data_IF_193189955217
#
_entry.id   IF_193189955217
#
_cell.length_a   1.000
_cell.length_b   1.000
_cell.length_c   1.000
_cell.angle_alpha   90.00
_cell.angle_beta   90.00
_cell.angle_gamma   90.00
#
_symmetry.space_group_name_H-M   'P 1'
#
loop_
_entity.id
_entity.type
_entity.pdbx_description
1 polymer ?
#
# COMPACT_ATOMS: atom_id res chain seq x y z
N UNK A 1 -15.27 -14.53 9.07
CA UNK A 1 -16.20 -14.48 8.05
C UNK A 1 -15.95 -15.95 8.16
N UNK A 2 -17.18 -17.00 7.84
CA UNK A 2 -17.27 -18.41 7.47
C UNK A 2 -16.74 -18.76 5.92
N UNK A 3 -15.27 -19.24 5.99
CA UNK A 3 -15.32 -19.22 4.16
C UNK A 3 -15.45 -20.84 3.85
N UNK A 4 -17.10 -20.58 3.78
CA UNK A 4 -17.59 -21.69 2.72
C UNK A 4 -16.86 -21.59 1.28
N UNK A 5 -17.20 -22.73 0.75
CA UNK A 5 -17.21 -22.48 -1.36
C UNK A 5 -17.51 -21.50 -1.50
N UNK A 6 -19.01 -20.96 -1.38
CA UNK A 6 -19.61 -19.83 -1.90
C UNK A 6 -18.55 -18.44 -1.14
N UNK A 7 -18.69 -18.01 -0.24
CA UNK A 7 -17.68 -17.07 0.23
C UNK A 7 -16.11 -17.28 0.07
N UNK A 8 -16.17 -18.67 -0.89
CA UNK A 8 -14.34 -18.47 -0.74
C UNK A 8 -14.06 -18.02 -2.38
N UNK A 9 -15.10 -17.89 -3.44
CA UNK A 9 -15.28 -17.98 -4.50
C UNK A 9 -15.17 -16.37 -4.66
N UNK A 10 -16.63 -15.75 -3.59
CA UNK A 10 -17.24 -14.36 -3.56
C UNK A 10 -16.01 -13.75 -3.12
N UNK A 11 -15.01 -14.14 -2.33
CA UNK A 11 -13.69 -13.14 -1.65
C UNK A 11 -12.53 -13.11 -2.93
N UNK A 12 -12.76 -14.13 -3.44
CA UNK A 12 -11.40 -14.34 -4.70
C UNK A 12 -11.87 -12.82 -5.39
N UNK A 13 -13.12 -13.27 -6.47
CA UNK A 13 -13.60 -12.35 -7.06
C UNK A 13 -13.45 -10.57 -6.77
N UNK A 14 -14.02 -10.35 -5.18
CA UNK A 14 -13.97 -9.11 -5.03
C UNK A 14 -12.54 -8.61 -4.47
N UNK A 15 -11.64 -9.43 -4.24
CA UNK A 15 -9.89 -9.04 -3.32
C UNK A 15 -9.01 -9.13 -4.36
N UNK A 16 -9.07 -9.92 -5.57
CA UNK A 16 -8.03 -11.04 -6.34
C UNK A 16 -7.32 -9.64 -7.43
N UNK A 17 -8.07 -8.49 -8.36
CA UNK A 17 -7.40 -8.18 -9.12
C UNK A 17 -6.90 -6.77 -8.27
N UNK A 18 -7.21 -6.02 -7.45
CA UNK A 18 -6.73 -5.01 -7.12
C UNK A 18 -5.84 -5.14 -6.05
N UNK A 19 -5.65 -6.35 -5.34
CA UNK A 19 -4.44 -6.63 -4.14
C UNK A 19 -2.98 -7.18 -5.40
N UNK A 20 -3.89 -8.10 -6.66
CA UNK A 20 -2.27 -8.38 -7.38
C UNK A 20 -2.27 -7.82 -8.27
N UNK A 21 -2.49 -6.24 -8.79
CA UNK A 21 -2.21 -4.71 -9.31
C UNK A 21 -1.30 -4.04 -8.70
N UNK A 22 -1.28 -4.14 -7.33
CA UNK A 22 -1.02 -3.62 -6.44
C UNK A 22 0.53 -3.91 -6.07
N UNK A 23 -0.01 -5.69 -5.83
CA UNK A 23 2.01 -6.75 -6.00
C UNK A 23 2.53 -6.12 -7.34
N UNK A 24 2.37 -6.45 -7.83
CA UNK A 24 3.10 -6.64 -9.41
C UNK A 24 3.23 -5.40 -9.67
N UNK A 25 2.94 -3.59 -8.89
CA UNK A 25 3.44 -2.92 -8.91
C UNK A 25 4.35 -2.37 -8.04
N UNK A 26 4.33 -2.99 -7.03
CA UNK A 26 5.29 -2.96 -5.96
C UNK A 26 6.63 -3.73 -6.38
N UNK A 27 6.59 -4.95 -6.98
CA UNK A 27 7.20 -5.95 -7.65
C UNK A 27 8.15 -5.53 -8.90
N UNK A 28 7.42 -4.90 -9.75
CA UNK A 28 7.62 -3.89 -10.64
C UNK A 28 8.69 -2.84 -10.46
N UNK A 29 8.57 -2.26 -9.67
CA UNK A 29 9.22 -0.71 -8.81
C UNK A 29 10.57 -1.65 -8.20
N UNK A 30 10.39 -3.09 -6.65
CA UNK A 30 11.42 -3.37 -6.47
C UNK A 30 12.18 -3.61 -7.93
N UNK A 31 12.08 -4.77 -9.06
CA UNK A 31 12.63 -4.32 -10.55
C UNK A 31 13.28 -3.39 -10.88
N UNK A 32 12.98 -2.54 -11.17
CA UNK A 32 13.21 -0.92 -11.65
C UNK A 32 14.41 -0.86 -10.99
N UNK A 33 14.33 -0.70 -9.87
CA UNK A 33 15.39 0.05 -8.80
C UNK A 33 16.66 -1.01 -8.09
N UNK A 34 16.42 -2.15 -8.15
CA UNK A 34 17.40 -3.21 -8.18
C UNK A 34 17.51 -4.36 -8.99
N UNK A 35 17.95 -4.22 -10.39
CA UNK A 35 18.13 -5.49 -11.46
C UNK A 35 18.82 -6.73 -11.35
N UNK A 36 19.35 -6.41 -10.20
CA UNK A 36 20.08 -7.93 -9.82
C UNK A 36 19.38 -8.65 -8.70
N UNK A 37 18.37 -7.77 -7.98
CA UNK A 37 16.96 -8.75 -7.43
C UNK A 37 16.62 -9.75 -8.23
N UNK A 38 17.03 -10.89 -7.65
CA UNK A 38 15.96 -12.48 -8.53
C UNK A 38 16.53 -12.93 -7.53
N UNK A 39 14.50 -12.95 -6.23
CA UNK A 39 14.52 -13.97 -5.24
C UNK A 39 14.65 -15.55 -5.84
N UNK A 40 15.17 -15.73 -4.55
CA UNK A 40 15.14 -17.72 -4.97
C UNK A 40 14.10 -17.93 -4.27
N UNK A 41 13.64 -17.23 -3.18
CA UNK A 41 12.47 -18.01 -1.93
C UNK A 41 11.66 -16.68 -1.90
N UNK A 42 10.46 -17.07 -1.75
CA UNK A 42 9.40 -15.80 -1.63
C UNK A 42 8.60 -16.77 -0.63
N UNK A 43 8.35 -15.84 0.37
CA UNK A 43 7.49 -16.11 1.82
C UNK A 43 6.11 -14.95 1.74
N UNK A 44 4.75 -15.66 1.55
CA UNK A 44 3.46 -14.33 1.58
C UNK A 44 2.60 -15.14 2.56
N UNK A 45 3.04 -14.37 3.39
CA UNK A 45 1.98 -14.40 4.26
C UNK A 45 0.50 -13.40 4.19
N UNK A 46 -0.23 -14.62 4.84
CA UNK A 46 -1.86 -14.20 4.33
C UNK A 46 -2.66 -14.07 3.00
N UNK A 47 -1.92 -14.52 1.89
CA UNK A 47 -2.26 -14.62 1.07
C UNK A 47 -3.41 -15.07 0.25
N UNK A 48 -4.16 -15.50 0.98
CA UNK A 48 -5.80 -16.24 1.15
C UNK A 48 -5.64 -17.15 -0.03
N UNK A 49 -6.76 -17.00 -1.20
CA UNK A 49 -6.43 -17.76 -2.62
C UNK A 49 -5.54 -17.17 -3.58
N UNK A 50 -4.71 -16.50 -2.81
CA UNK A 50 -3.72 -15.96 -3.64
C UNK A 50 -3.00 -16.14 -5.13
N UNK A 51 -3.41 -16.05 -6.55
CA UNK A 51 -2.64 -16.31 -7.39
C UNK A 51 -1.03 -17.00 -6.83
N UNK A 52 0.05 -17.23 -7.68
CA UNK A 52 0.95 -17.44 -8.05
C UNK A 52 1.50 -16.16 -8.43
N UNK A 53 2.90 -15.71 -7.47
CA UNK A 53 3.36 -14.34 -7.82
C UNK A 53 3.98 -14.45 -8.86
N UNK A 54 4.36 -14.17 -10.03
CA UNK A 54 5.39 -14.13 -11.25
C UNK A 54 6.01 -13.17 -11.43
N UNK A 55 7.57 -13.31 -11.05
CA UNK A 55 9.00 -12.14 -11.04
C UNK A 55 9.37 -13.13 -12.37
N UNK A 56 9.38 -12.20 -12.93
CA UNK A 56 10.42 -12.39 -14.36
C UNK A 56 10.10 -13.48 -14.86
N UNK A 57 10.52 -14.73 -15.10
CA UNK A 57 9.98 -16.17 -15.57
C UNK A 57 10.13 -17.22 -14.48
N UNK A 58 9.97 -16.57 -13.29
CA UNK A 58 9.89 -17.21 -12.19
C UNK A 58 8.91 -17.24 -11.54
N UNK A 59 7.73 -18.58 -11.39
CA UNK A 59 6.36 -18.77 -10.25
C UNK A 59 6.66 -19.32 -8.99
N UNK A 60 6.35 -18.44 -8.47
CA UNK A 60 6.99 -18.67 -6.73
C UNK A 60 4.75 -19.11 -6.40
N UNK A 61 4.82 -20.08 -5.66
CA UNK A 61 4.32 -20.30 -5.32
C UNK A 61 3.50 -20.06 -4.03
N UNK A 62 2.79 -19.04 -3.76
CA UNK A 62 2.67 -18.34 -2.48
C UNK A 62 1.90 -19.36 -1.34
N UNK A 63 2.38 -19.26 -0.27
CA UNK A 63 1.82 -20.40 1.09
C UNK A 63 1.18 -19.34 1.63
N UNK A 64 -0.35 -19.62 1.60
CA UNK A 64 -1.06 -19.40 2.56
C UNK A 64 -1.21 -20.23 4.03
N UNK A 65 -0.81 -19.24 5.22
CA UNK A 65 -0.74 -19.94 6.24
C UNK A 65 -1.83 -20.58 6.97
N UNK A 66 -3.23 -19.39 6.83
CA UNK A 66 -4.04 -19.32 7.56
C UNK A 66 -5.70 -19.24 7.18
N UNK A 67 -5.43 -20.20 6.04
CA UNK A 67 -6.56 -20.29 5.01
C UNK A 67 -7.43 -21.52 5.79
N UNK A 68 -8.80 -21.49 5.58
CA UNK A 68 -9.69 -23.02 5.67
C UNK A 68 -9.59 -23.44 4.29
N UNK A 69 -9.59 -24.61 4.57
CA UNK A 69 -9.69 -25.82 3.38
C UNK A 69 -10.01 -25.74 2.23
N UNK A 70 -11.37 -25.38 2.05
CA UNK A 70 -12.25 -24.47 0.83
C UNK A 70 -11.53 -23.15 -0.08
N UNK A 71 -10.63 -22.70 0.63
CA UNK A 71 -9.98 -21.34 -0.24
C UNK A 71 -8.68 -21.96 -0.56
N UNK A 72 -7.93 -23.52 0.02
CA UNK A 72 -6.80 -23.65 -0.64
C UNK A 72 -7.21 -24.92 -1.60
N UNK A 73 -8.69 -25.10 -1.75
CA UNK A 73 -9.12 -25.78 -2.86
C UNK A 73 -8.93 -24.86 -3.74
N UNK A 74 -9.64 -23.66 -3.84
CA UNK A 74 -9.93 -22.90 -4.29
C UNK A 74 -8.19 -22.49 -5.63
N UNK A 75 -7.59 -22.20 -4.47
CA UNK A 75 -6.27 -21.50 -4.81
C UNK A 75 -5.41 -23.08 -5.56
N UNK A 76 -5.61 -24.30 -5.72
CA UNK A 76 -5.33 -25.47 -6.05
C UNK A 76 -5.77 -24.94 -7.70
N UNK A 77 -6.93 -25.06 -7.65
CA UNK A 77 -7.58 -25.29 -8.77
C UNK A 77 -7.44 -23.05 -9.80
N UNK A 78 -6.47 -22.61 -9.32
CA UNK A 78 -6.03 -21.23 -9.45
C UNK A 78 -4.92 -21.92 -10.80
N UNK A 79 -4.35 -22.44 -9.82
CA UNK A 79 -2.73 -22.84 -9.94
C UNK A 79 -2.92 -23.35 -10.39
N UNK A 80 -3.28 -24.70 -11.10
CA UNK A 80 -3.73 -25.20 -12.57
C UNK A 80 -4.50 -24.73 -13.97
N UNK A 81 -4.49 -23.68 -13.64
CA UNK A 81 -5.16 -22.88 -14.86
C UNK A 81 -7.26 -23.20 -14.95
N UNK A 82 -7.69 -23.48 -13.96
CA UNK A 82 -9.00 -23.84 -13.96
C UNK A 82 -8.70 -25.19 -14.24
N UNK A 83 -7.58 -26.19 -14.38
CA UNK A 83 -8.14 -27.85 -14.79
C UNK A 83 -8.23 -28.48 -13.35
N UNK A 84 -9.26 -29.06 -12.92
CA UNK A 84 -9.38 -29.28 -11.39
C UNK A 84 -8.35 -30.10 -10.65
N UNK A 85 -8.51 -30.05 -9.14
CA UNK A 85 -7.80 -30.94 -8.29
C UNK A 85 -6.86 -31.80 -8.85
N UNK A 86 -5.61 -31.28 -8.70
CA UNK A 86 -4.41 -31.94 -8.89
C UNK A 86 -3.94 -32.11 -7.45
N UNK A 87 -3.07 -32.58 -6.49
CA UNK A 87 -2.71 -32.78 -5.76
C UNK A 87 -1.70 -31.89 -5.15
N UNK A 88 -1.60 -30.68 -4.31
CA UNK A 88 -0.68 -29.84 -3.98
C UNK A 88 0.07 -30.87 -2.63
N UNK A 89 1.32 -30.55 -2.14
CA UNK A 89 1.67 -31.02 -0.74
C UNK A 89 1.37 -29.87 0.07
N UNK A 90 0.47 -30.17 1.25
CA UNK A 90 -0.44 -29.69 2.33
C UNK A 90 0.80 -29.24 2.94
N UNK A 91 1.29 -27.92 3.45
CA UNK A 91 2.02 -27.76 4.17
C UNK A 91 1.32 -26.84 5.47
N UNK A 92 1.66 -26.56 6.51
CA UNK A 92 0.71 -26.89 7.55
C UNK A 92 0.65 -25.32 8.19
N UNK A 93 -0.38 -25.26 8.88
CA UNK A 93 -1.16 -24.45 9.63
C UNK A 93 -0.71 -23.21 10.47
N UNK A 94 0.49 -23.36 10.87
CA UNK A 94 1.51 -22.35 11.67
C UNK A 94 2.64 -21.97 10.94
N UNK A 95 2.94 -21.02 11.28
CA UNK A 95 4.64 -20.54 10.79
C UNK A 95 5.68 -21.44 11.34
N UNK A 96 6.26 -21.84 10.67
CA UNK A 96 7.30 -23.35 10.91
C UNK A 96 8.19 -22.57 11.53
N UNK A 97 8.18 -23.44 13.10
CA UNK A 97 9.32 -22.43 13.53
C UNK A 97 10.78 -22.59 13.49
N UNK A 98 10.60 -22.77 12.30
CA UNK A 98 12.01 -23.25 11.36
C UNK A 98 12.92 -21.83 11.58
N UNK A 99 14.19 -21.80 11.13
CA UNK A 99 15.14 -20.44 11.06
C UNK A 99 14.93 -20.54 9.73
N UNK A 100 13.92 -20.81 8.85
CA UNK A 100 14.55 -20.66 7.18
C UNK A 100 14.11 -19.70 6.99
N UNK A 101 14.87 -18.45 6.37
CA UNK A 101 14.82 -17.50 5.82
C UNK A 101 14.35 -17.27 4.19
N UNK A 102 14.37 -15.94 3.65
CA UNK A 102 13.69 -15.65 2.76
C UNK A 102 14.23 -14.65 2.08
N UNK A 103 14.57 -14.99 0.69
CA UNK A 103 15.16 -13.74 -0.22
C UNK A 103 13.79 -12.15 -0.06
N UNK A 104 12.32 -12.43 -0.52
CA UNK A 104 11.17 -11.54 -0.27
C UNK A 104 10.42 -12.43 0.49
N UNK A 105 9.43 -11.51 1.61
CA UNK A 105 8.56 -11.67 2.62
C UNK A 105 7.65 -10.96 2.02
N UNK A 106 6.95 -11.05 1.60
CA UNK A 106 5.27 -10.20 1.46
C UNK A 106 3.96 -10.45 2.88
N UNK A 107 3.49 -9.20 3.32
CA UNK A 107 2.34 -9.49 4.34
C UNK A 107 1.84 -8.50 3.49
N UNK A 108 0.22 -8.84 3.03
CA UNK A 108 -0.49 -8.20 2.04
C UNK A 108 -1.75 -8.32 2.13
N UNK A 109 -2.57 -7.43 2.92
CA UNK A 109 -3.98 -7.11 2.94
C UNK A 109 -4.44 -7.99 4.88
N UNK A 110 -3.29 -8.64 5.32
CA UNK A 110 -3.49 -9.69 6.33
C UNK A 110 -3.83 -8.95 8.02
N UNK A 111 -3.05 -7.59 8.02
CA UNK A 111 -2.63 -6.76 9.31
C UNK A 111 -4.09 -6.66 9.89
N UNK A 112 -5.24 -6.40 9.45
CA UNK A 112 -6.31 -6.67 10.08
C UNK A 112 -7.09 -7.57 10.45
N UNK A 113 -6.93 -8.69 10.12
CA UNK A 113 -7.28 -10.18 10.12
C UNK A 113 -6.45 -10.72 11.50
N UNK A 114 -5.55 -10.19 11.92
CA UNK A 114 -4.92 -9.96 13.39
C UNK A 114 -5.67 -9.67 14.21
N UNK A 115 -5.97 -10.22 15.23
CA UNK A 115 -6.77 -10.17 16.43
C UNK A 115 -6.38 -8.92 17.10
N UNK A 116 -5.31 -8.66 17.66
CA UNK A 116 -5.00 -8.17 18.51
C UNK A 116 -3.43 -7.07 18.28
N UNK A 117 -2.73 -6.34 18.89
CA UNK A 117 -1.63 -5.04 18.50
C UNK A 117 -0.83 -6.27 18.67
N UNK A 118 -0.76 -7.05 19.88
CA UNK A 118 0.37 -7.70 20.13
C UNK A 118 0.65 -8.75 19.22
N UNK A 119 -0.29 -9.58 19.14
CA UNK A 119 -0.25 -10.44 17.37
C UNK A 119 0.28 -10.20 16.43
N UNK A 120 -0.23 -8.78 15.87
CA UNK A 120 0.14 -7.76 14.55
C UNK A 120 2.06 -7.52 15.11
N UNK A 121 2.41 -7.05 16.13
CA UNK A 121 3.86 -6.93 16.32
C UNK A 121 4.88 -7.86 16.56
N UNK A 122 4.16 -9.39 16.96
CA UNK A 122 4.69 -10.21 17.22
C UNK A 122 4.76 -10.79 15.68
N UNK A 123 4.03 -10.79 14.86
CA UNK A 123 3.97 -11.58 13.40
C UNK A 123 4.80 -10.68 12.53
N UNK A 124 4.98 -9.04 12.65
CA UNK A 124 6.12 -8.05 12.32
C UNK A 124 7.65 -8.46 12.23
N UNK A 125 7.61 -9.18 13.81
CA UNK A 125 8.74 -9.29 14.43
C UNK A 125 9.27 -10.99 13.42
N UNK A 126 8.52 -11.63 13.96
CA UNK A 126 8.65 -12.73 12.83
C UNK A 126 8.68 -12.86 11.63
N UNK A 127 8.08 -12.18 10.84
CA UNK A 127 8.01 -11.83 9.80
C UNK A 127 9.77 -11.30 9.00
N UNK A 128 10.05 -10.55 10.25
CA UNK A 128 11.05 -9.56 9.67
C UNK A 128 12.48 -10.29 10.14
N UNK A 129 12.45 -11.30 10.86
CA UNK A 129 13.42 -12.32 11.21
C UNK A 129 13.56 -13.13 10.15
N UNK A 130 13.03 -13.77 9.18
CA UNK A 130 12.51 -14.20 8.53
C UNK A 130 12.91 -13.66 6.58
N UNK A 131 13.40 -12.22 6.97
CA UNK A 131 13.72 -11.95 5.84
C UNK A 131 15.00 -11.40 5.95
N UNK A 132 15.65 -12.23 4.50
CA UNK A 132 17.05 -11.26 4.06
C UNK A 132 17.32 -10.08 3.22
N UNK A 133 16.37 -10.26 1.95
CA UNK A 133 16.71 -8.62 1.16
C UNK A 133 15.62 -7.74 1.40
N UNK A 134 14.20 -8.77 0.74
CA UNK A 134 12.90 -7.43 1.28
C UNK A 134 11.47 -8.52 1.75
N UNK A 135 11.19 -6.86 2.79
CA UNK A 135 10.20 -7.16 3.65
C UNK A 135 8.60 -6.16 2.92
N UNK A 136 8.11 -6.78 2.44
CA UNK A 136 6.93 -5.93 1.65
C UNK A 136 5.72 -5.99 2.55
N UNK A 137 5.13 -5.16 2.79
CA UNK A 137 3.73 -4.59 3.40
C UNK A 137 2.59 -3.95 2.99
N UNK A 138 2.03 -4.00 2.95
CA UNK A 138 1.04 -3.41 1.78
C UNK A 138 -0.78 -4.22 3.46
N UNK A 139 -1.41 -2.57 2.98
CA UNK A 139 -2.45 -2.57 3.74
C UNK A 139 -3.73 -1.86 3.06
N UNK A 140 -4.77 -2.26 3.28
CA UNK A 140 -5.85 -1.09 2.66
C UNK A 140 -5.37 1.02 2.56
N UNK A 141 -5.43 2.09 1.64
CA UNK A 141 -5.29 2.69 1.66
C UNK A 141 -6.44 3.73 2.52
N UNK A 142 -6.66 3.27 3.59
CA UNK A 142 -7.23 4.12 4.73
C UNK A 142 -6.82 4.80 6.12
N UNK A 143 -7.47 4.70 6.58
CA UNK A 143 -6.98 5.81 8.17
C UNK A 143 -6.49 4.80 9.04
N UNK A 144 -6.62 3.69 9.42
CA UNK A 144 -6.64 2.83 10.46
C UNK A 144 -5.24 2.13 9.24
N UNK A 145 -5.43 1.96 8.02
CA UNK A 145 -4.13 1.34 7.14
C UNK A 145 -3.16 1.89 7.19
N UNK A 146 -3.05 3.43 6.60
CA UNK A 146 -2.05 4.23 6.95
C UNK A 146 -1.25 4.16 8.51
N UNK A 147 -1.97 4.34 9.34
CA UNK A 147 -1.82 4.28 10.98
C UNK A 147 -1.06 3.11 11.27
N UNK A 148 -1.58 1.99 11.14
CA UNK A 148 -0.68 0.32 10.94
C UNK A 148 0.33 0.75 10.86
N UNK A 149 0.83 0.64 9.30
CA UNK A 149 1.80 0.65 8.39
C UNK A 149 2.93 1.53 8.98
N UNK A 150 2.23 3.17 9.72
CA UNK A 150 3.39 3.49 10.47
C UNK A 150 3.60 2.96 11.85
N UNK A 151 2.34 2.88 12.51
CA UNK A 151 2.91 1.82 13.62
C UNK A 151 4.41 0.56 13.55
N UNK A 152 4.07 0.12 12.30
CA UNK A 152 4.69 -0.94 12.10
C UNK A 152 6.20 -0.57 11.98
N UNK A 153 6.33 0.40 10.91
CA UNK A 153 7.39 1.23 10.73
C UNK A 153 8.59 1.58 11.45
N UNK A 154 7.65 2.31 12.47
CA UNK A 154 8.70 3.14 13.50
C UNK A 154 8.60 1.95 14.85
N UNK A 155 8.22 0.65 14.95
CA UNK A 155 8.04 -0.33 15.83
C UNK A 155 9.46 -1.05 15.57
N UNK A 156 9.19 -1.54 13.89
CA UNK A 156 10.54 -2.24 13.28
C UNK A 156 11.99 -1.18 13.30
N UNK A 157 11.48 0.09 13.26
CA UNK A 157 13.21 1.44 13.15
C UNK A 157 13.42 1.43 14.49
N UNK A 158 12.53 0.80 15.48
CA UNK A 158 13.04 0.96 16.92
C UNK A 158 13.93 -0.59 16.92
N UNK A 159 13.69 -1.46 16.66
CA UNK A 159 14.33 -2.82 16.97
C UNK A 159 15.61 -2.69 16.75
N UNK A 160 15.86 -1.93 15.15
CA UNK A 160 17.23 -1.40 14.82
C UNK A 160 18.37 -1.21 15.06
N UNK A 161 17.72 -0.59 16.79
CA UNK A 161 18.72 -0.06 17.64
C UNK A 161 19.85 -0.83 17.76
N UNK A 162 19.85 -2.20 17.91
CA UNK A 162 20.51 -3.63 18.29
C UNK A 162 21.13 -4.31 17.20
N UNK A 163 20.37 -4.65 15.79
CA UNK A 163 21.10 -5.37 14.87
C UNK A 163 20.64 -5.07 13.32
N UNK A 164 21.92 -4.98 12.74
CA UNK A 164 21.34 -5.00 11.43
C UNK A 164 20.33 -4.10 10.66
N UNK A 165 21.15 -3.21 9.66
CA UNK A 165 20.71 -1.87 8.88
C UNK A 165 19.59 -1.75 7.89
N UNK A 166 18.32 -2.14 8.44
CA UNK A 166 17.20 -2.65 7.25
C UNK A 166 16.94 -0.67 7.16
N UNK A 167 16.63 -0.52 5.77
CA UNK A 167 16.17 0.18 4.85
C UNK A 167 14.63 0.97 4.88
N UNK A 168 14.11 1.59 4.76
CA UNK A 168 12.60 1.78 4.69
C UNK A 168 12.38 2.61 3.37
N UNK A 169 11.60 2.36 2.65
CA UNK A 169 11.25 2.94 1.29
C UNK A 169 9.70 3.71 1.38
N UNK A 170 9.29 3.05 1.82
CA UNK A 170 7.48 3.52 2.19
C UNK A 170 6.85 3.23 3.15
N UNK A 171 6.06 4.23 3.80
CA UNK A 171 6.30 5.58 4.27
C UNK A 171 7.31 6.11 4.66
N UNK A 172 8.04 7.11 3.65
CA UNK A 172 9.22 7.72 3.75
C UNK A 172 9.02 8.85 5.39
N UNK A 173 9.93 8.90 6.19
CA UNK A 173 9.85 10.12 6.97
C UNK A 173 10.04 11.13 6.26
N UNK A 174 9.43 12.72 6.35
CA UNK A 174 10.05 13.72 6.07
C UNK A 174 11.33 14.29 6.28
N UNK A 175 11.70 13.54 7.08
CA UNK A 175 12.73 14.21 7.86
C UNK A 175 14.42 13.33 7.05
N UNK A 176 14.15 12.48 6.60
CA UNK A 176 15.78 11.73 6.22
C UNK A 176 15.26 11.16 4.47
N UNK A 177 14.61 12.19 3.84
CA UNK A 177 14.35 12.18 2.22
C UNK A 177 15.94 12.61 1.89
N UNK A 178 16.66 11.58 1.34
CA UNK A 178 17.52 11.82 0.06
C UNK A 178 16.73 12.78 -1.33
N UNK A 179 17.60 13.81 -1.18
CA UNK A 179 17.28 14.94 -2.45
C UNK A 179 16.79 14.11 -3.71
N UNK A 180 18.01 12.92 -4.03
CA UNK A 180 17.67 12.22 -5.18
C UNK A 180 16.70 11.11 -5.31
N UNK A 181 16.23 11.28 -4.03
CA UNK A 181 15.10 10.30 -3.88
C UNK A 181 13.60 10.68 -3.62
N UNK A 182 13.56 12.14 -4.04
CA UNK A 182 12.13 12.36 -4.55
C UNK A 182 12.04 11.93 -5.92
N UNK A 183 10.91 11.02 -5.67
CA UNK A 183 9.98 10.18 -7.24
C UNK A 183 10.08 11.87 -8.38
N UNK A 184 11.39 11.64 -9.40
CA UNK A 184 10.78 12.43 -10.25
C UNK A 184 9.55 12.04 -10.72
N UNK A 185 8.70 12.94 -10.58
CA UNK A 185 7.35 12.80 -11.25
C UNK A 185 7.49 12.68 -12.93
N UNK A 186 6.44 12.13 -13.63
CA UNK A 186 6.75 11.91 -14.57
C UNK A 186 6.26 13.26 -15.26
N UNK A 187 6.74 13.32 -16.41
CA UNK A 187 6.45 15.01 -17.15
C UNK A 187 5.36 15.39 -17.62
N UNK A 188 4.37 14.44 -17.63
CA UNK A 188 2.53 14.01 -17.52
C UNK A 188 2.08 14.36 -16.00
N UNK A 189 2.64 14.37 -15.21
CA UNK A 189 2.23 14.78 -13.56
C UNK A 189 1.87 15.95 -13.26
N UNK A 190 0.47 15.92 -12.87
CA UNK A 190 -0.52 17.75 -12.53
C UNK A 190 0.37 18.86 -11.27
N UNK A 191 1.36 17.79 -10.82
CA UNK A 191 1.61 18.44 -9.48
C UNK A 191 0.75 18.75 -8.35
N UNK A 192 -0.40 18.19 -8.59
CA UNK A 192 -0.84 18.64 -7.52
C UNK A 192 -1.03 17.89 -6.28
N UNK A 193 -1.11 18.59 -5.13
CA UNK A 193 -0.34 18.31 -3.86
C UNK A 193 -1.90 16.84 -3.44
N UNK A 194 -1.60 16.46 -2.40
CA UNK A 194 -2.14 15.18 -1.68
C UNK A 194 -2.47 15.50 -0.53
N UNK A 195 -4.10 15.04 -0.58
CA UNK A 195 -4.43 15.63 1.02
C UNK A 195 -3.70 14.58 2.00
N UNK A 196 -3.05 14.87 2.78
CA UNK A 196 -2.72 14.18 3.87
C UNK A 196 -2.75 13.79 4.96
N UNK A 197 -3.99 14.51 5.54
CA UNK A 197 -5.10 14.36 6.71
C UNK A 197 -6.80 14.97 6.54
N UNK A 198 -7.59 14.33 7.04
CA UNK A 198 -8.99 14.84 6.89
C UNK A 198 -8.97 16.43 7.03
N UNK A 199 -9.72 17.14 6.03
CA UNK A 199 -10.06 17.77 5.81
C UNK A 199 -11.00 18.92 6.78
N UNK A 200 -10.24 19.50 7.81
CA UNK A 200 -11.24 19.87 8.69
C UNK A 200 -11.89 21.64 7.91
N UNK A 201 -13.76 21.02 7.52
CA UNK A 201 -14.33 21.66 7.40
C UNK A 201 -14.88 22.43 8.69
N UNK A 202 -15.38 24.08 8.59
CA UNK A 202 -15.77 25.48 9.30
C UNK A 202 -16.79 25.51 8.35
N UNK A 203 -17.01 26.48 9.42
CA UNK A 203 -18.18 27.41 8.48
C UNK A 203 -17.99 28.49 7.24
N UNK A 204 -16.54 29.25 7.20
CA UNK A 204 -16.26 29.85 6.40
C UNK A 204 -15.31 29.39 5.66
N UNK A 205 -14.29 28.59 6.03
CA UNK A 205 -13.12 27.85 5.68
C UNK A 205 -12.78 26.49 5.55
N UNK A 206 -12.04 25.71 5.34
CA UNK A 206 -11.63 24.78 5.19
C UNK A 206 -10.35 24.37 5.52
N UNK A 207 -9.38 23.36 6.20
CA UNK A 207 -7.94 23.96 6.68
C UNK A 207 -7.89 22.27 5.82
N UNK A 208 -6.59 22.03 5.25
CA UNK A 208 -6.45 21.30 4.16
C UNK A 208 -4.64 21.08 5.00
N UNK A 209 -4.31 19.87 5.17
CA UNK A 209 -2.76 19.30 5.32
C UNK A 209 -2.72 18.84 4.28
N UNK A 210 -1.38 18.76 3.32
CA UNK A 210 -1.00 18.23 2.08
C UNK A 210 0.53 18.08 1.82
N UNK A 211 0.69 17.14 1.25
CA UNK A 211 2.12 16.98 1.30
C UNK A 211 2.12 17.41 -0.89
N UNK A 212 2.92 18.02 -1.10
CA UNK A 212 3.16 19.05 -2.21
C UNK A 212 3.74 18.34 -3.44
N UNK A 213 3.80 18.74 -4.29
CA UNK A 213 4.90 18.09 -5.50
C UNK A 213 6.45 18.00 -4.87
N UNK A 214 6.49 19.00 -4.63
CA UNK A 214 8.18 19.21 -3.60
C UNK A 214 8.05 18.22 -2.89
N UNK A 215 7.17 17.36 -2.08
CA UNK A 215 7.40 17.08 -0.89
C UNK A 215 7.47 16.81 0.43
N UNK A 216 6.67 18.53 0.27
CA UNK A 216 6.79 19.78 1.67
C UNK A 216 5.37 19.41 2.04
N UNK A 217 5.18 19.49 3.39
CA UNK A 217 3.77 19.21 4.35
C UNK A 217 3.77 20.92 4.01
N UNK A 218 2.35 21.34 3.79
CA UNK A 218 1.81 22.42 3.83
C UNK A 218 0.25 22.46 4.37
N UNK A 219 0.13 23.02 5.05
CA UNK A 219 -1.19 23.79 5.78
C UNK A 219 -1.81 24.96 4.73
N UNK A 220 -3.17 24.55 4.63
CA UNK A 220 -3.38 25.72 3.59
C UNK A 220 -4.58 25.57 4.43
N UNK A 221 -5.28 26.95 4.62
CA UNK A 221 -6.81 27.58 4.90
C UNK A 221 -7.51 28.07 3.51
N UNK A 222 -7.84 26.99 2.95
CA UNK A 222 -9.38 26.85 1.95
C UNK A 222 -10.28 28.29 2.32
N UNK A 223 -10.41 29.55 2.03
CA UNK A 223 -11.88 30.10 1.88
C UNK A 223 -12.14 30.79 0.18
N UNK A 224 -13.22 30.88 0.21
CA UNK A 224 -14.10 31.18 -1.32
C UNK A 224 -13.61 32.60 -1.45
N UNK A 225 -12.95 33.62 -0.87
CA UNK A 225 -12.49 35.10 -1.29
C UNK A 225 -10.76 34.77 -1.37
N UNK A 226 -10.54 34.04 -0.73
CA UNK A 226 -8.83 33.74 -1.13
C UNK A 226 -8.82 32.98 -2.21
N UNK A 227 -9.67 32.17 -2.68
CA UNK A 227 -8.75 31.14 -3.05
C UNK A 227 -10.35 30.78 -4.20
N UNK A 228 -10.85 31.83 -4.29
CA UNK A 228 -12.37 31.25 -5.56
C UNK A 228 -12.77 30.61 -4.71
N UNK A 229 -14.62 30.90 -4.95
CA UNK A 229 -15.52 29.41 -5.23
C UNK A 229 -15.53 28.07 -5.05
N UNK A 230 -14.53 27.93 -6.66
CA UNK A 230 -14.31 26.43 -7.07
C UNK A 230 -14.18 25.85 -6.27
N UNK A 231 -12.31 26.24 -5.96
CA UNK A 231 -11.37 25.76 -5.32
C UNK A 231 -11.57 25.66 -4.26
N UNK A 232 -12.61 26.47 -3.03
CA UNK A 232 -13.03 26.83 -1.95
C UNK A 232 -14.23 25.21 -2.00
N UNK A 233 -14.93 24.84 -2.28
CA UNK A 233 -16.01 24.30 -2.62
C UNK A 233 -15.18 22.69 -2.83
N UNK A 234 -13.76 22.86 -3.57
CA UNK A 234 -13.28 21.53 -3.93
C UNK A 234 -12.87 20.95 -2.91
N UNK A 235 -11.99 21.91 -2.33
CA UNK A 235 -11.75 21.40 -0.80
C UNK A 235 -11.85 21.14 0.60
N UNK A 236 -13.62 21.54 0.19
CA UNK A 236 -14.60 21.32 1.48
C UNK A 236 -15.21 19.97 0.89
N UNK A 237 -15.35 19.49 -0.06
CA UNK A 237 -15.81 18.19 -0.49
C UNK A 237 -14.55 17.01 -0.50
N UNK A 238 -13.43 17.33 -0.30
CA UNK A 238 -12.29 16.58 -0.92
C UNK A 238 -11.89 15.61 0.58
N UNK A 239 -11.46 14.06 -0.01
CA UNK A 239 -11.31 13.58 1.52
C UNK A 239 -9.58 13.33 1.90
N UNK A 240 -9.52 12.65 2.81
CA UNK A 240 -8.08 12.68 2.81
C UNK A 240 -7.80 11.69 2.15
N UNK A 241 -6.34 11.66 1.29
CA UNK A 241 -5.87 11.01 -0.02
C UNK A 241 -6.15 11.78 -1.08
N UNK A 242 -6.95 12.12 -1.43
CA UNK A 242 -6.97 13.30 -3.09
C UNK A 242 -6.53 14.09 -3.25
N UNK A 243 -6.23 13.83 -3.98
CA UNK A 243 -5.42 15.11 -5.06
C UNK A 243 -6.38 16.32 -4.88
N UNK A 244 -5.84 17.55 -4.70
CA UNK A 244 -6.46 18.23 -5.09
C UNK A 244 -5.84 19.23 -6.42
N UNK A 245 -6.73 19.89 -6.89
CA UNK A 245 -6.52 20.32 -8.55
C UNK A 245 -5.98 21.99 -8.33
N UNK A 246 -4.99 22.68 -7.20
CA UNK A 246 -4.26 23.67 -7.02
C UNK A 246 -2.55 23.56 -7.35
N UNK A 247 -2.05 24.68 -7.57
CA UNK A 247 -1.04 24.83 -7.75
C UNK A 247 -0.63 25.94 -6.29
N UNK A 248 0.18 25.23 -5.36
CA UNK A 248 0.39 26.39 -4.35
C UNK A 248 2.22 27.05 -4.78
N UNK A 249 2.40 28.02 -5.03
CA UNK A 249 3.21 28.85 -4.97
C UNK A 249 3.71 29.38 -3.76
N UNK A 250 4.72 29.39 -2.92
CA UNK A 250 5.72 30.38 -1.98
C UNK A 250 5.52 31.25 -1.88
N UNK A 251 4.99 32.20 -2.77
CA UNK A 251 4.57 34.08 -2.09
C UNK A 251 3.04 33.85 -2.40
N UNK A 252 2.33 34.08 -2.15
CA UNK A 252 1.00 34.35 -1.87
C UNK A 252 0.38 34.57 -2.98
N UNK A 253 -0.33 33.41 -4.09
CA UNK A 253 -1.51 33.06 -4.77
C UNK A 253 -1.33 31.63 -5.16
N UNK A 254 -2.94 30.94 -5.09
CA UNK A 254 -2.87 29.65 -5.84
C UNK A 254 -3.30 30.64 -7.58
N UNK A 255 -2.42 30.23 -8.41
CA UNK A 255 -3.05 30.23 -9.38
C UNK A 255 -3.76 29.62 -10.59
N UNK A 256 -5.07 30.06 -10.72
CA UNK A 256 -6.14 29.14 -11.52
C UNK A 256 -5.72 29.48 -12.77
N UNK A 257 -5.01 28.04 -13.60
CA UNK A 257 -4.69 28.56 -14.80
C UNK A 257 -6.14 27.91 -15.16
N UNK A 258 -6.68 28.12 -16.28
CA UNK A 258 -7.59 28.25 -17.48
C UNK A 258 -7.84 26.47 -17.96
N UNK A 259 -7.10 26.07 -18.05
CA UNK A 259 -6.58 24.32 -18.33
C UNK A 259 -6.83 23.50 -17.15
N UNK A 260 -7.17 23.92 -15.78
CA UNK A 260 -7.69 23.20 -14.56
C UNK A 260 -8.71 23.47 -14.49
N UNK A 261 -10.19 23.91 -15.00
CA UNK A 261 -11.25 24.33 -14.71
C UNK A 261 -11.73 22.66 -15.82
N UNK A 262 -11.24 22.74 -16.97
CA UNK A 262 -11.98 21.74 -17.44
C UNK A 262 -11.85 20.17 -17.41
N UNK A 263 -10.61 20.13 -16.44
CA UNK A 263 -9.99 18.62 -15.62
C UNK A 263 -10.88 17.95 -14.50
N UNK A 264 -11.15 19.66 -13.40
CA UNK A 264 -11.91 19.81 -12.40
C UNK A 264 -13.80 19.36 -13.01
N UNK A 265 -13.80 19.02 -13.77
CA UNK A 265 -15.33 18.63 -13.97
C UNK A 265 -15.17 17.53 -14.51
N UNK A 266 -14.18 16.48 -14.77
CA UNK A 266 -13.99 14.79 -15.20
C UNK A 266 -13.93 14.49 -14.27
N UNK A 267 -13.32 14.50 -13.12
CA UNK A 267 -13.13 13.55 -12.02
C UNK A 267 -14.83 13.79 -11.21
N UNK A 268 -15.59 14.59 -11.40
CA UNK A 268 -17.03 14.38 -10.98
C UNK A 268 -17.85 13.39 -11.72
N UNK A 269 -17.36 12.98 -12.55
CA UNK A 269 -18.25 10.96 -13.08
C UNK A 269 -17.62 10.15 -12.81
N UNK A 270 -17.10 9.53 -11.63
CA UNK A 270 -16.92 8.35 -10.99
C UNK A 270 -17.41 8.45 -9.75
#
# INVERSE_FOLDING_TARGET
MDYNAYNSVLYLMARFVPEYAVLIKILGEISSRDPEFKPRSLFDFGSGVGPPIIIGNDIFLSISMWTPSNMNDLAQVLLQGGKGMGKMPSKGQFLPATKTTYDLVICAYSLFELPSMENRLQTMINLWNKTEKYLVIVEHGTNAGFKVINEIRDFLLDIKKESNVGHVFSPASPQNVDKNYIRQRSENDMGWPRIVRPALVRSKHTICRMCTANGKLEEVIFTASKHGKITYHCARASHWGDLLPVRLNSEMGVVESDNDRDKANDCKKF
#
